data_IF_039584268556
#
_entry.id   IF_039584268556
#
_cell.length_a   1.000
_cell.length_b   1.000
_cell.length_c   1.000
_cell.angle_alpha   90.00
_cell.angle_beta   90.00
_cell.angle_gamma   90.00
#
_symmetry.space_group_name_H-M   'P 1'
#
loop_
_entity.id
_entity.type
_entity.pdbx_description
1 polymer ?
#
# COMPACT_ATOMS: atom_id res chain seq x y z
N UNK A 1 1.92 1.65 -48.38
CA UNK A 1 2.14 3.17 -46.91
C UNK A 1 3.39 2.69 -45.76
N UNK A 2 4.30 3.20 -45.96
CA UNK A 2 5.42 3.03 -45.29
C UNK A 2 5.48 3.61 -43.97
N UNK A 3 5.22 3.22 -42.97
CA UNK A 3 5.70 4.67 -41.99
C UNK A 3 7.57 4.80 -41.66
N UNK A 4 7.79 5.98 -42.06
CA UNK A 4 9.31 6.39 -41.36
C UNK A 4 9.63 6.67 -40.35
N UNK A 5 8.96 5.64 -39.05
CA UNK A 5 9.46 6.38 -37.79
C UNK A 5 11.18 6.76 -37.25
N UNK A 6 12.11 7.25 -37.37
CA UNK A 6 13.27 7.16 -37.01
C UNK A 6 12.80 7.18 -35.53
N UNK A 7 14.08 5.81 -34.89
CA UNK A 7 14.64 5.93 -33.34
C UNK A 7 15.37 6.77 -32.97
N UNK A 8 14.61 7.73 -31.63
CA UNK A 8 15.28 8.82 -31.84
C UNK A 8 16.66 8.33 -30.93
N UNK A 9 18.17 8.88 -31.54
CA UNK A 9 19.04 8.55 -31.68
C UNK A 9 19.33 10.32 -30.50
N UNK A 10 20.22 10.45 -29.63
CA UNK A 10 20.52 12.16 -29.30
C UNK A 10 21.50 12.91 -30.26
N UNK A 11 20.67 13.09 -31.32
CA UNK A 11 20.70 15.13 -31.30
C UNK A 11 19.84 15.67 -32.95
N UNK A 12 19.33 16.58 -32.61
CA UNK A 12 18.99 17.25 -33.82
C UNK A 12 17.71 17.93 -32.89
N UNK A 13 17.75 19.39 -32.89
CA UNK A 13 16.83 20.45 -32.72
C UNK A 13 15.67 20.02 -33.28
N UNK A 14 14.75 19.97 -33.01
CA UNK A 14 13.38 19.57 -32.93
C UNK A 14 12.10 21.04 -33.13
N UNK A 15 12.14 21.20 -34.21
CA UNK A 15 10.66 22.75 -34.35
C UNK A 15 9.51 22.55 -34.48
N UNK A 16 9.05 23.45 -33.56
CA UNK A 16 7.89 23.56 -33.34
C UNK A 16 6.67 22.81 -34.15
N UNK A 17 6.16 21.81 -33.87
CA UNK A 17 5.26 21.07 -34.69
C UNK A 17 4.96 19.85 -34.55
N UNK A 18 5.72 18.91 -34.55
CA UNK A 18 5.77 17.26 -34.29
C UNK A 18 4.74 16.87 -32.77
N UNK A 19 3.93 15.65 -33.08
CA UNK A 19 2.99 15.42 -31.91
C UNK A 19 4.15 14.11 -31.26
N UNK A 20 5.31 15.11 -30.51
CA UNK A 20 5.80 14.11 -29.71
C UNK A 20 5.32 13.01 -29.17
N UNK A 21 5.18 11.13 -29.89
CA UNK A 21 4.57 9.83 -29.40
C UNK A 21 5.84 9.89 -27.81
N UNK A 22 4.73 10.11 -27.06
CA UNK A 22 4.77 10.08 -25.72
C UNK A 22 5.34 9.00 -24.53
N UNK A 23 6.64 8.25 -25.06
CA UNK A 23 6.77 6.80 -24.41
C UNK A 23 5.98 7.72 -22.79
N UNK A 24 5.61 5.97 -22.40
CA UNK A 24 5.00 6.45 -20.84
C UNK A 24 6.53 6.84 -19.76
N UNK A 25 7.98 6.55 -20.36
CA UNK A 25 8.54 6.88 -19.13
C UNK A 25 9.08 8.37 -19.43
N UNK A 26 8.80 9.08 -20.27
CA UNK A 26 8.86 10.54 -20.99
C UNK A 26 7.83 11.54 -20.21
N UNK A 27 6.75 11.34 -19.11
CA UNK A 27 6.20 12.26 -18.94
C UNK A 27 6.15 13.18 -17.74
N UNK A 28 7.30 12.71 -17.18
CA UNK A 28 6.69 12.88 -15.24
C UNK A 28 5.90 12.91 -14.35
N UNK A 29 4.85 11.81 -15.25
CA UNK A 29 3.60 11.37 -14.59
C UNK A 29 3.69 10.57 -13.43
N UNK A 30 2.69 10.74 -12.56
CA UNK A 30 2.91 10.51 -10.95
C UNK A 30 2.13 8.84 -11.37
N UNK A 31 3.63 8.08 -11.00
CA UNK A 31 3.20 6.57 -11.16
C UNK A 31 2.01 6.37 -10.40
N UNK A 32 0.77 5.55 -10.64
CA UNK A 32 -0.70 5.59 -9.94
C UNK A 32 -0.96 3.85 -10.51
N UNK A 33 -1.69 3.53 -9.83
CA UNK A 33 -1.87 1.98 -10.23
C UNK A 33 -3.56 1.82 -9.61
N UNK A 34 -4.17 0.91 -10.56
CA UNK A 34 -5.83 0.83 -10.20
C UNK A 34 -5.82 -1.12 -10.74
N UNK A 35 -6.55 -1.29 -9.44
CA UNK A 35 -6.14 -2.92 -8.92
C UNK A 35 -7.76 -3.46 -8.81
N UNK A 36 -8.01 -4.37 -9.62
CA UNK A 36 -9.41 -4.70 -9.21
C UNK A 36 -9.62 -5.86 -8.93
N UNK A 37 -10.12 -6.06 -7.51
CA UNK A 37 -9.71 -6.97 -6.45
C UNK A 37 -11.33 -7.28 -5.64
N UNK A 38 -11.38 -8.41 -6.06
CA UNK A 38 -12.78 -9.52 -5.85
C UNK A 38 -12.43 -10.29 -4.36
N UNK A 39 -13.67 -9.76 -3.37
CA UNK A 39 -13.45 -9.98 -2.19
C UNK A 39 -14.39 -11.12 -1.96
N UNK A 40 -14.11 -12.39 -1.28
CA UNK A 40 -15.45 -13.02 -1.26
C UNK A 40 -16.34 -12.64 -0.34
N UNK A 41 -15.92 -12.27 0.65
CA UNK A 41 -16.40 -11.62 1.71
C UNK A 41 -16.52 -10.02 2.24
N UNK A 42 -17.72 -9.04 2.72
CA UNK A 42 -17.14 -7.43 3.74
C UNK A 42 -16.22 -7.62 4.23
N UNK A 43 -15.41 -7.13 4.86
CA UNK A 43 -14.81 -7.02 5.86
C UNK A 43 -12.67 -6.43 6.04
N UNK A 44 -12.70 -6.56 6.23
CA UNK A 44 -10.84 -5.84 6.63
C UNK A 44 -10.13 -6.91 6.12
N UNK A 45 -9.00 -6.13 5.21
CA UNK A 45 -8.71 -7.21 4.62
C UNK A 45 -6.61 -6.53 4.62
N UNK A 46 -5.81 -7.26 5.03
CA UNK A 46 -4.14 -7.12 4.79
C UNK A 46 -3.90 -7.02 3.72
N UNK A 47 -2.83 -6.03 3.34
CA UNK A 47 -2.06 -6.15 2.08
C UNK A 47 -0.41 -6.52 2.54
N UNK A 48 -0.26 -7.39 1.30
CA UNK A 48 1.14 -7.78 1.33
C UNK A 48 1.45 -7.19 -0.16
N UNK A 49 2.67 -6.81 -0.09
CA UNK A 49 3.33 -6.73 -1.55
C UNK A 49 4.63 -6.73 -1.93
N UNK A 50 5.26 -6.65 -3.20
CA UNK A 50 6.53 -6.66 -3.37
C UNK A 50 6.79 -5.17 -4.25
N UNK A 51 7.99 -4.85 -3.71
CA UNK A 51 8.65 -3.19 -4.49
C UNK A 51 9.90 -3.68 -4.65
N UNK A 52 10.20 -2.21 -5.97
CA UNK A 52 11.25 -1.86 -5.52
C UNK A 52 11.24 0.15 -5.83
N UNK A 53 12.37 0.45 -5.00
CA UNK A 53 12.75 2.10 -5.37
C UNK A 53 14.17 2.07 -4.60
N UNK A 54 14.74 3.11 -5.63
CA UNK A 54 16.27 3.46 -5.07
C UNK A 54 16.02 4.77 -4.06
N UNK A 55 14.76 5.32 -3.41
CA UNK A 55 14.61 6.37 -2.75
C UNK A 55 13.29 6.06 -1.59
N UNK A 56 13.01 6.43 -0.85
CA UNK A 56 12.23 6.50 -0.04
C UNK A 56 10.71 7.19 -0.48
N UNK A 57 9.80 6.28 -0.78
CA UNK A 57 8.81 6.39 -0.76
C UNK A 57 7.52 5.98 -0.52
N UNK A 58 6.43 6.54 -0.61
CA UNK A 58 5.21 6.49 0.21
C UNK A 58 4.38 5.27 -0.59
N UNK A 59 3.30 5.08 0.11
CA UNK A 59 2.13 4.28 -1.04
C UNK A 59 1.02 4.92 -0.36
N UNK A 60 -0.30 4.96 -1.27
CA UNK A 60 -1.78 5.42 -0.31
C UNK A 60 -2.27 4.29 -1.40
N UNK A 61 -2.88 3.54 -0.61
CA UNK A 61 -4.79 2.55 -0.73
C UNK A 61 -5.45 3.18 -0.50
N UNK A 62 -6.54 3.68 -1.80
CA UNK A 62 -7.72 3.48 -1.60
C UNK A 62 -9.34 2.54 -1.98
N UNK A 63 -9.90 2.64 -1.45
CA UNK A 63 -11.28 1.95 -2.28
C UNK A 63 -11.64 3.08 -2.82
N UNK A 64 -12.25 2.81 -4.36
CA UNK A 64 -12.87 3.97 -5.29
C UNK A 64 -12.35 5.05 -5.13
N UNK A 65 -10.60 5.61 -5.22
CA UNK A 65 -10.53 6.79 -4.69
C UNK A 65 -11.20 7.60 -3.41
N UNK A 66 -11.58 6.75 -2.48
CA UNK A 66 -12.04 7.11 -0.98
C UNK A 66 -10.41 7.72 -0.10
N UNK A 67 -11.03 9.51 -0.31
CA UNK A 67 -9.93 10.34 0.91
C UNK A 67 -10.28 9.77 2.18
N UNK A 68 -11.36 9.04 2.97
CA UNK A 68 -11.83 8.90 4.57
C UNK A 68 -11.46 7.77 4.63
N UNK A 69 -10.91 6.80 3.99
CA UNK A 69 -10.69 5.63 4.71
C UNK A 69 -9.33 4.80 3.56
N UNK A 70 -8.24 5.81 4.10
CA UNK A 70 -6.85 5.37 3.22
C UNK A 70 -5.68 4.86 3.99
N UNK A 71 -5.41 3.46 3.18
CA UNK A 71 -4.29 3.02 3.94
C UNK A 71 -2.89 3.67 3.35
N UNK A 72 -1.99 4.17 4.05
CA UNK A 72 -0.85 4.82 4.11
C UNK A 72 0.29 3.50 3.85
N UNK A 73 1.78 3.76 3.77
CA UNK A 73 2.69 2.74 4.14
C UNK A 73 3.82 4.21 3.59
N UNK A 74 4.75 4.42 4.40
CA UNK A 74 5.39 5.44 4.07
C UNK A 74 6.78 5.02 4.44
N UNK A 75 7.83 5.08 4.08
CA UNK A 75 9.66 4.52 4.09
C UNK A 75 9.61 3.32 3.15
N UNK A 76 8.91 3.52 2.32
CA UNK A 76 9.37 2.43 1.61
C UNK A 76 10.28 2.62 0.85
N UNK A 77 11.79 1.69 1.08
CA UNK A 77 13.20 1.85 0.59
C UNK A 77 13.64 0.21 -0.05
N UNK A 78 14.29 0.40 -0.76
CA UNK A 78 14.58 -1.18 -1.42
C UNK A 78 15.85 -1.14 -1.15
N UNK A 79 17.02 0.21 -1.76
CA UNK A 79 18.16 -0.09 -1.95
C UNK A 79 18.75 2.05 -1.94
N UNK A 80 19.21 2.33 -1.32
CA UNK A 80 20.30 3.40 -1.73
C UNK A 80 21.17 3.29 -3.01
N UNK A 81 22.12 2.10 -2.87
CA UNK A 81 22.63 1.90 -4.08
C UNK A 81 21.79 0.53 -4.76
N UNK A 82 21.91 0.79 -6.21
CA UNK A 82 21.34 -0.38 -7.18
C UNK A 82 21.68 -1.57 -7.05
N UNK A 83 20.86 -2.35 -6.25
CA UNK A 83 21.35 -3.55 -5.75
C UNK A 83 20.10 -4.61 -6.48
N UNK A 84 19.40 -4.27 -6.99
CA UNK A 84 18.17 -5.21 -7.95
C UNK A 84 17.30 -5.59 -7.00
N UNK A 85 17.33 -5.76 -5.90
CA UNK A 85 16.95 -6.47 -5.02
C UNK A 85 15.10 -5.77 -4.55
N UNK A 86 14.13 -6.92 -5.23
CA UNK A 86 12.68 -6.80 -4.64
C UNK A 86 12.40 -6.71 -3.36
N UNK A 87 11.98 -6.10 -2.92
CA UNK A 87 11.55 -6.11 -1.04
C UNK A 87 10.22 -6.19 -0.87
N UNK A 88 9.86 -6.02 0.07
CA UNK A 88 8.49 -6.88 0.81
C UNK A 88 7.70 -6.06 1.63
N UNK A 89 6.20 -5.67 1.56
CA UNK A 89 5.88 -5.24 2.89
C UNK A 89 4.52 -5.77 2.88
N UNK A 90 3.89 -6.05 4.57
CA UNK A 90 3.00 -6.62 4.87
C UNK A 90 2.80 -6.10 6.18
N UNK A 91 1.13 -5.33 5.69
CA UNK A 91 0.35 -4.46 6.46
C UNK A 91 0.16 -5.16 8.15
N UNK A 92 -0.35 -6.83 8.17
CA UNK A 92 -1.02 -7.24 9.31
C UNK A 92 0.77 -7.93 10.27
N UNK A 93 1.66 -8.39 9.21
CA UNK A 93 2.73 -8.72 10.46
C UNK A 93 3.31 -7.45 11.45
N UNK A 94 4.13 -7.89 12.46
CA UNK A 94 4.63 -7.48 13.21
C UNK A 94 5.94 -7.37 12.42
N UNK A 95 6.19 -5.86 12.06
CA UNK A 95 7.48 -5.42 11.46
C UNK A 95 8.73 -6.51 11.64
N UNK A 96 9.26 -7.16 10.64
CA UNK A 96 10.57 -7.97 10.97
C UNK A 96 11.54 -7.43 10.39
N UNK A 97 12.75 -7.23 11.22
CA UNK A 97 14.34 -6.73 10.53
C UNK A 97 14.63 -7.72 9.71
N UNK A 98 15.01 -8.23 8.99
CA UNK A 98 15.48 -9.47 8.05
C UNK A 98 16.64 -9.00 7.28
N UNK A 99 17.88 -8.68 6.79
CA UNK A 99 18.50 -8.59 5.61
C UNK A 99 18.05 -10.01 5.03
N UNK A 100 17.96 -11.19 5.43
CA UNK A 100 17.93 -12.57 4.73
C UNK A 100 16.53 -12.48 3.89
N UNK A 101 15.31 -12.14 4.19
CA UNK A 101 14.42 -12.26 4.36
C UNK A 101 13.64 -11.34 2.68
N UNK A 102 14.36 -10.34 2.53
CA UNK A 102 14.38 -9.50 1.79
C UNK A 102 13.29 -8.32 1.70
N UNK A 103 12.72 -8.33 3.02
CA UNK A 103 11.64 -7.21 3.67
C UNK A 103 12.40 -5.90 3.36
N UNK A 104 11.73 -4.66 4.03
CA UNK A 104 11.97 -3.66 3.84
C UNK A 104 12.38 -3.18 5.70
N UNK A 105 13.55 -2.93 5.68
CA UNK A 105 14.24 -2.65 6.62
C UNK A 105 13.06 -1.83 8.56
N UNK A 106 12.84 -2.87 9.19
CA UNK A 106 11.37 -2.47 9.77
C UNK A 106 11.88 -1.43 10.65
N UNK A 107 12.96 -0.71 10.90
CA UNK A 107 13.14 0.07 11.64
C UNK A 107 12.98 1.72 11.14
N UNK A 108 12.42 1.62 9.77
CA UNK A 108 12.14 2.59 8.51
C UNK A 108 10.43 2.67 8.13
N UNK A 109 9.63 1.26 8.51
CA UNK A 109 8.71 1.33 7.78
C UNK A 109 7.64 1.80 8.64
N UNK A 110 6.40 2.65 8.37
CA UNK A 110 5.20 3.01 8.94
C UNK A 110 3.88 2.88 7.81
N UNK A 111 3.22 2.12 9.12
CA UNK A 111 1.59 1.95 8.43
C UNK A 111 0.73 2.73 9.14
N UNK A 112 -0.14 3.22 8.24
CA UNK A 112 -1.49 4.49 9.17
C UNK A 112 -2.81 3.15 9.69
N UNK A 113 -2.66 2.23 9.19
CA UNK A 113 -3.22 1.12 9.39
C UNK A 113 -3.12 -0.43 8.95
N UNK A 114 -3.55 -1.27 9.50
CA UNK A 114 -3.12 -2.76 9.54
C UNK A 114 -3.78 -3.70 8.05
N UNK A 115 -5.20 -3.14 8.18
CA UNK A 115 -5.88 -3.32 7.17
C UNK A 115 -7.01 -2.70 6.02
N UNK A 116 -7.60 -2.58 5.46
CA UNK A 116 -8.19 -1.68 4.32
C UNK A 116 -9.69 -2.57 3.81
N UNK A 117 -10.89 -1.77 4.19
CA UNK A 117 -12.60 -2.57 4.35
C UNK A 117 -12.16 -2.62 2.63
N UNK A 118 -12.70 -4.02 2.63
CA UNK A 118 -13.09 -4.64 1.37
C UNK A 118 -14.98 -5.16 1.02
N UNK A 119 -16.01 -4.43 0.24
CA UNK A 119 -17.10 -4.51 0.00
C UNK A 119 -17.05 -6.52 -0.61
N UNK A 120 -17.54 -7.22 -0.20
CA UNK A 120 -17.96 -8.23 -1.06
C UNK A 120 -18.16 -7.76 -2.57
N UNK A 121 -17.47 -8.96 -2.99
CA UNK A 121 -17.86 -8.47 -4.67
C UNK A 121 -16.56 -7.94 -5.31
N UNK A 122 -16.51 -7.39 -6.53
CA UNK A 122 -15.31 -6.15 -6.68
C UNK A 122 -14.92 -4.99 -6.43
N UNK A 123 -13.84 -4.75 -6.05
CA UNK A 123 -13.75 -3.54 -5.26
C UNK A 123 -12.72 -2.84 -6.49
N UNK A 124 -12.56 -1.99 -6.66
CA UNK A 124 -11.39 -0.29 -7.74
C UNK A 124 -10.68 -0.21 -6.19
N UNK A 125 -9.38 -1.02 -6.24
CA UNK A 125 -8.51 -0.36 -5.25
C UNK A 125 -7.75 0.70 -6.03
N UNK A 126 -7.59 2.07 -5.96
CA UNK A 126 -6.32 2.87 -5.91
C UNK A 126 -5.47 3.37 -5.26
N UNK A 127 -3.98 2.71 -5.97
CA UNK A 127 -2.83 3.20 -5.57
C UNK A 127 -2.18 4.24 -5.87
N UNK A 128 -1.48 5.15 -4.71
CA UNK A 128 -0.53 6.50 -5.50
C UNK A 128 0.54 6.50 -4.46
N UNK A 129 1.60 7.35 -5.25
CA UNK A 129 2.78 7.40 -4.09
C UNK A 129 1.91 8.35 -3.26
N UNK A 130 2.88 8.62 -2.13
CA UNK A 130 2.70 9.31 -0.94
C UNK A 130 3.01 11.08 -1.47
N UNK A 131 1.96 11.86 -1.69
CA UNK A 131 2.23 13.18 -1.91
C UNK A 131 3.12 14.17 -1.33
N UNK A 132 3.12 13.93 0.16
CA UNK A 132 3.80 14.25 1.17
C UNK A 132 5.21 14.73 1.03
N UNK A 133 6.21 13.69 0.40
CA UNK A 133 7.18 13.37 0.07
C UNK A 133 8.21 14.05 -1.13
N UNK A 134 9.31 13.77 -0.88
CA UNK A 134 9.89 14.80 -2.33
C UNK A 134 9.76 13.74 -3.24
N UNK A 135 9.45 12.38 -3.03
CA UNK A 135 9.56 11.29 -4.28
C UNK A 135 7.62 10.82 -4.80
N UNK A 136 6.81 11.58 -5.22
CA UNK A 136 5.02 11.80 -4.94
C UNK A 136 5.09 10.47 -6.05
N UNK A 137 6.01 9.68 -6.76
CA UNK A 137 5.46 8.61 -7.57
C UNK A 137 5.49 7.56 -6.34
N UNK A 138 4.22 6.33 -6.71
CA UNK A 138 4.43 5.48 -6.17
C UNK A 138 5.87 4.80 -6.37
N UNK A 139 6.38 3.38 -5.53
CA UNK A 139 7.45 2.65 -5.99
C UNK A 139 6.94 2.01 -7.30
N UNK A 140 8.20 0.88 -8.25
CA UNK A 140 7.93 0.08 -8.88
C UNK A 140 7.12 -0.93 -7.89
N UNK A 141 6.10 -1.95 -8.24
CA UNK A 141 4.81 -2.30 -7.66
C UNK A 141 5.20 -3.17 -8.16
N UNK A 142 5.85 -4.76 -7.66
CA UNK A 142 5.03 -6.62 -8.26
C UNK A 142 3.53 -6.83 -7.76
N UNK A 143 3.08 -7.79 -7.75
CA UNK A 143 2.23 -8.58 -6.95
C UNK A 143 1.81 -7.94 -5.49
N UNK A 144 0.68 -7.91 -5.43
CA UNK A 144 -0.24 -7.63 -4.48
C UNK A 144 -1.21 -8.65 -3.94
N UNK A 145 -0.86 -9.36 -2.41
CA UNK A 145 -2.24 -10.09 -1.87
C UNK A 145 -2.92 -9.59 -0.78
N UNK A 146 -4.13 -9.95 -0.85
CA UNK A 146 -5.15 -9.12 0.14
C UNK A 146 -5.77 -10.41 0.85
N UNK A 147 -5.40 -10.69 1.94
CA UNK A 147 -5.97 -11.55 2.86
C UNK A 147 -6.97 -10.83 4.14
N UNK A 148 -8.23 -11.99 4.06
CA UNK A 148 -9.07 -11.17 4.73
C UNK A 148 -8.75 -11.58 6.10
N UNK A 149 -8.42 -10.62 6.98
CA UNK A 149 -8.25 -10.28 8.55
C UNK A 149 -9.78 -10.28 9.39
N UNK A 150 -10.05 -11.95 9.95
CA UNK A 150 -11.26 -11.76 10.93
C UNK A 150 -11.07 -11.12 11.84
N UNK A 151 -12.48 -10.73 12.47
CA UNK A 151 -12.58 -9.33 13.28
C UNK A 151 -12.21 -10.15 14.48
N UNK A 152 -10.79 -9.71 15.24
CA UNK A 152 -10.74 -10.34 16.59
C UNK A 152 -12.03 -9.71 17.30
N UNK A 153 -12.70 -10.24 17.66
CA UNK A 153 -13.83 -9.58 18.89
C UNK A 153 -13.24 -8.83 19.84
N UNK A 154 -13.45 -7.52 19.65
CA UNK A 154 -12.55 -6.71 20.24
C UNK A 154 -13.21 -7.16 21.81
N UNK A 155 -11.77 -7.30 22.80
CA UNK A 155 -12.14 -7.30 24.23
C UNK A 155 -12.78 -6.17 24.40
N UNK A 156 -13.68 -5.96 24.59
CA UNK A 156 -14.12 -4.97 25.85
C UNK A 156 -15.01 -6.17 26.63
N UNK A 157 -13.65 -6.45 27.43
CA UNK A 157 -14.04 -6.95 28.86
C UNK A 157 -15.39 -6.03 29.25
N UNK A 158 -16.80 -6.31 28.81
CA UNK A 158 -17.64 -5.43 30.09
C UNK A 158 -16.98 -6.41 31.22
N UNK A 159 -16.73 -5.74 32.34
CA UNK A 159 -16.42 -5.39 34.10
C UNK A 159 -18.61 -5.51 33.95
N UNK A 160 -18.99 -7.03 33.93
CA UNK A 160 -19.78 -7.39 34.43
C UNK A 160 -20.01 -7.84 35.65
N UNK A 161 -19.81 -6.91 36.69
CA UNK A 161 -19.86 -6.51 38.24
C UNK A 161 -21.17 -7.52 38.80
N UNK A 162 -20.51 -8.76 39.33
CA UNK A 162 -21.42 -9.67 39.78
C UNK A 162 -21.55 -9.13 40.98
N UNK A 163 -22.72 -8.51 41.40
CA UNK A 163 -23.00 -7.97 42.62
C UNK A 163 -23.51 -8.75 43.22
N UNK A 164 -22.71 -10.24 44.06
CA UNK A 164 -23.40 -11.12 45.16
C UNK A 164 -24.20 -10.40 46.17
N UNK A 165 -25.24 -10.83 46.64
CA UNK A 165 -26.42 -10.19 47.46
C UNK A 165 -25.89 -10.83 48.79
N UNK A 166 -25.48 -9.29 50.06
CA UNK A 166 -25.38 -9.54 51.20
C UNK A 166 -26.36 -10.68 51.85
N UNK A 167 -25.97 -11.68 52.50
CA UNK A 167 -26.60 -12.27 53.59
C UNK A 167 -25.96 -11.86 55.27
N UNK A 168 -27.06 -10.76 55.65
CA UNK A 168 -27.28 -10.45 57.33
C UNK A 168 -27.19 -11.63 57.77
N UNK A 169 -26.48 -11.94 58.81
CA UNK A 169 -26.77 -12.88 60.07
C UNK A 169 -28.10 -12.10 61.01
N UNK A 170 -29.18 -12.93 61.19
CA UNK A 170 -30.02 -12.75 62.11
C UNK A 170 -29.12 -13.34 63.68
N UNK A 171 -28.91 -12.20 64.24
CA UNK A 171 -28.73 -12.86 65.94
C UNK A 171 -30.14 -12.58 66.76
N UNK A 172 -30.22 -13.64 67.66
CA UNK A 172 -31.45 -13.77 68.35
C UNK A 172 -30.92 -13.84 69.88
#
# INVERSE_FOLDING_TARGET
>A
MGGNDIRGGNNNNWQNGTNSQKAPTSTNDARNYTFYVNAPQAGQYSIQGIYYTGESRGLNFSVDGSTSEVLKISNLLSSRSWDGTLRRFDTNATNSTDSNSKQSLKSSLSFSKTSLHLNKGLNRIIVTGDSTITNKNAPKLGNLTFTFVNPQPNQNSATESLTSPSSQPLQS
#
